data_IF_204061768077
#
_entry.id   IF_204061768077
#
_cell.length_a   1.000
_cell.length_b   1.000
_cell.length_c   1.000
_cell.angle_alpha   90.00
_cell.angle_beta   90.00
_cell.angle_gamma   90.00
#
_symmetry.space_group_name_H-M   'P 1'
#
loop_
_entity.id
_entity.type
_entity.pdbx_description
1 polymer ?
#
# COMPACT_ATOMS: atom_id res chain seq x y z
N UNK A 1 -26.87 16.24 40.28
CA UNK A 1 -27.16 15.90 38.47
C UNK A 1 -25.73 15.17 38.77
N UNK A 2 -25.62 14.21 38.66
CA UNK A 2 -25.06 12.95 38.39
C UNK A 2 -23.87 12.75 37.04
N UNK A 3 -22.89 12.07 36.73
CA UNK A 3 -22.03 12.38 35.61
C UNK A 3 -23.00 11.31 34.37
N UNK A 4 -22.71 11.73 33.30
CA UNK A 4 -23.07 10.88 32.18
C UNK A 4 -22.19 10.31 31.67
N UNK A 5 -22.19 8.64 32.25
CA UNK A 5 -21.56 7.48 31.88
C UNK A 5 -21.80 7.23 30.69
N UNK A 6 -20.98 6.46 29.95
CA UNK A 6 -20.37 6.11 28.77
C UNK A 6 -21.49 4.79 28.31
N UNK A 7 -22.12 5.16 27.19
CA UNK A 7 -22.45 4.12 26.26
C UNK A 7 -22.51 3.84 24.81
N UNK A 8 -21.74 2.62 24.18
CA UNK A 8 -21.18 2.75 22.97
C UNK A 8 -22.02 2.86 21.90
N UNK A 9 -21.49 3.83 20.66
CA UNK A 9 -22.26 4.38 19.42
C UNK A 9 -22.54 2.91 18.57
N UNK A 10 -23.24 2.47 18.80
CA UNK A 10 -23.34 0.98 18.03
C UNK A 10 -24.15 1.48 16.76
N UNK A 11 -23.15 1.83 15.10
CA UNK A 11 -23.24 2.02 14.19
C UNK A 11 -22.09 1.65 13.46
N UNK A 12 -21.87 0.40 13.47
CA UNK A 12 -20.93 -0.23 12.54
C UNK A 12 -21.19 -1.92 12.49
N UNK A 13 -22.24 -2.29 11.77
CA UNK A 13 -23.15 -3.46 11.28
C UNK A 13 -22.61 -3.41 9.87
N UNK A 14 -21.56 -4.46 9.99
CA UNK A 14 -21.72 -5.52 9.05
C UNK A 14 -20.59 -4.80 7.14
N UNK A 15 -19.38 -4.89 7.33
CA UNK A 15 -18.57 -5.77 6.61
C UNK A 15 -18.10 -6.84 7.05
N UNK A 16 -18.82 -7.39 6.83
CA UNK A 16 -18.11 -8.88 6.61
C UNK A 16 -16.71 -9.26 5.87
N UNK A 17 -15.51 -9.03 6.18
CA UNK A 17 -14.19 -9.43 5.44
C UNK A 17 -13.95 -10.75 5.75
N UNK A 18 -13.86 -11.57 4.57
CA UNK A 18 -13.62 -13.02 4.62
C UNK A 18 -12.28 -13.34 5.03
N UNK A 19 -12.24 -13.86 5.90
CA UNK A 19 -10.90 -14.32 6.51
C UNK A 19 -10.80 -15.60 5.78
N UNK A 20 -9.76 -15.64 4.85
CA UNK A 20 -9.46 -16.81 3.83
C UNK A 20 -8.20 -16.58 2.16
N UNK A 21 -7.56 -17.09 2.44
CA UNK A 21 -6.49 -16.90 1.18
C UNK A 21 -5.85 -15.16 1.71
N UNK A 22 -4.30 -15.65 2.25
CA UNK A 22 -3.14 -14.84 1.60
C UNK A 22 -2.40 -15.55 2.76
N UNK A 23 -2.00 -17.17 2.64
CA UNK A 23 -1.50 -17.94 3.47
C UNK A 23 -0.52 -18.99 2.37
N UNK A 24 -0.25 -18.55 1.38
CA UNK A 24 0.99 -19.20 0.99
C UNK A 24 1.42 -18.62 -1.11
N UNK A 25 2.39 -17.75 -0.29
CA UNK A 25 2.71 -17.33 -1.90
C UNK A 25 3.87 -17.79 -2.26
N UNK A 26 3.86 -18.45 -3.46
CA UNK A 26 4.73 -19.06 -3.95
C UNK A 26 6.35 -18.65 -4.09
N UNK A 27 7.43 -20.02 -4.28
CA UNK A 27 8.48 -19.02 -3.74
C UNK A 27 8.77 -18.20 -4.91
N UNK A 28 8.49 -18.36 -6.21
CA UNK A 28 8.67 -17.39 -6.79
C UNK A 28 7.52 -15.85 -6.62
N UNK A 29 6.44 -15.86 -6.34
CA UNK A 29 5.77 -14.39 -5.58
C UNK A 29 6.69 -14.05 -4.40
N UNK A 30 7.89 -14.97 -3.33
CA UNK A 30 8.52 -14.23 -2.67
C UNK A 30 10.13 -13.79 -3.35
N UNK A 31 10.60 -13.75 -4.23
CA UNK A 31 11.75 -13.25 -5.52
C UNK A 31 10.91 -11.79 -5.46
N UNK A 32 9.87 -11.67 -5.84
CA UNK A 32 9.37 -10.51 -6.60
C UNK A 32 8.46 -9.29 -5.28
N UNK A 33 8.64 -10.19 -3.86
CA UNK A 33 8.58 -9.75 -2.68
C UNK A 33 9.65 -8.96 -2.18
N UNK A 34 10.75 -9.81 -2.39
CA UNK A 34 12.12 -8.98 -2.08
C UNK A 34 12.97 -8.45 -2.83
N UNK A 35 12.66 -8.49 -4.53
CA UNK A 35 12.80 -7.16 -5.07
C UNK A 35 12.47 -5.89 -4.84
N UNK A 36 10.77 -6.52 -4.33
CA UNK A 36 10.11 -5.32 -4.46
C UNK A 36 10.63 -4.43 -3.05
N UNK A 37 11.24 -4.73 -1.75
CA UNK A 37 11.40 -4.81 -0.96
C UNK A 37 12.94 -4.03 -0.54
N UNK A 38 13.46 -4.54 -2.18
CA UNK A 38 15.14 -3.91 -1.94
C UNK A 38 14.70 -2.44 -2.80
N UNK A 39 13.97 -2.42 -3.93
CA UNK A 39 13.74 -1.09 -4.44
C UNK A 39 13.12 -0.90 -3.77
N UNK A 40 11.82 -0.70 -2.71
CA UNK A 40 11.31 0.41 -1.86
C UNK A 40 12.34 0.70 -1.16
N UNK A 41 13.33 0.17 -0.38
CA UNK A 41 14.60 0.47 0.59
C UNK A 41 15.48 1.57 -0.33
N UNK A 42 15.64 0.89 -1.57
CA UNK A 42 16.63 1.76 -1.94
C UNK A 42 15.86 3.48 -2.46
N UNK A 43 14.49 3.27 -2.36
CA UNK A 43 14.37 4.89 -3.42
C UNK A 43 13.56 5.45 -1.54
N UNK A 44 13.34 4.53 -0.55
CA UNK A 44 13.14 5.09 0.45
C UNK A 44 14.65 5.89 1.08
N UNK A 45 16.03 5.48 0.97
CA UNK A 45 16.96 5.93 1.13
C UNK A 45 17.50 7.35 0.39
N UNK A 46 17.28 7.28 -1.33
CA UNK A 46 17.32 7.97 -2.18
C UNK A 46 16.56 9.40 -1.84
N UNK A 47 14.94 9.12 -1.08
CA UNK A 47 14.54 10.04 -0.98
C UNK A 47 14.56 11.22 0.51
N UNK A 48 14.93 10.04 1.34
CA UNK A 48 15.90 10.51 2.41
C UNK A 48 17.06 11.38 1.78
N UNK A 49 17.90 11.57 1.59
CA UNK A 49 19.09 12.51 1.05
C UNK A 49 18.14 13.59 0.25
N UNK A 50 17.74 13.23 -1.04
CA UNK A 50 17.60 14.22 -2.04
C UNK A 50 16.51 14.56 -2.19
N UNK A 51 15.59 14.45 -0.94
CA UNK A 51 14.41 15.17 -0.87
C UNK A 51 13.07 15.43 0.19
N UNK A 52 14.49 15.30 1.21
CA UNK A 52 14.11 15.37 2.97
C UNK A 52 13.01 14.92 3.31
N UNK A 53 12.60 13.46 2.91
CA UNK A 53 11.43 12.58 3.34
C UNK A 53 11.05 12.48 4.63
N UNK A 54 10.37 13.13 5.01
CA UNK A 54 9.48 12.85 6.51
C UNK A 54 8.62 12.11 6.28
N UNK A 55 8.67 10.53 7.12
CA UNK A 55 7.00 9.88 7.11
C UNK A 55 6.39 10.05 8.88
N UNK A 56 5.04 10.47 9.17
CA UNK A 56 4.54 10.51 10.37
C UNK A 56 3.96 9.70 10.31
N UNK A 57 3.71 8.97 11.48
CA UNK A 57 2.28 7.92 11.51
C UNK A 57 2.75 7.13 11.16
N UNK A 58 3.70 6.14 11.12
CA UNK A 58 4.22 4.79 9.88
C UNK A 58 3.63 3.95 11.06
N UNK A 59 3.51 3.97 12.74
CA UNK A 59 3.52 3.07 13.53
C UNK A 59 1.73 2.92 13.80
N UNK A 60 0.92 3.71 13.01
CA UNK A 60 -0.44 3.45 12.46
C UNK A 60 -0.76 2.84 11.76
N UNK A 61 0.07 2.28 10.90
CA UNK A 61 -0.25 1.43 9.48
C UNK A 61 0.10 0.19 10.46
N UNK A 62 -0.77 -0.96 10.51
CA UNK A 62 -0.82 -2.48 10.56
C UNK A 62 -0.13 -3.27 9.75
N UNK A 63 0.43 -3.97 10.44
CA UNK A 63 1.47 -5.04 10.00
C UNK A 63 0.81 -6.40 9.75
N UNK A 64 -0.56 -6.43 9.82
CA UNK A 64 -1.17 -7.43 9.09
C UNK A 64 -2.84 -6.96 8.85
N UNK A 65 -3.50 -7.67 7.85
CA UNK A 65 -4.73 -7.16 7.36
C UNK A 65 -4.73 -6.29 6.39
N UNK A 66 -5.75 -5.93 5.69
CA UNK A 66 -6.02 -5.55 4.05
C UNK A 66 -6.02 -3.98 5.18
N UNK A 67 -5.38 -3.02 3.97
CA UNK A 67 -5.22 -1.60 4.30
C UNK A 67 -5.31 -0.89 3.31
N UNK A 68 -6.51 0.21 3.07
CA UNK A 68 -6.35 1.01 1.67
C UNK A 68 -5.46 2.46 2.24
N UNK A 69 -4.81 2.62 0.99
CA UNK A 69 -4.18 4.05 1.60
C UNK A 69 -4.52 4.84 0.41
N UNK A 70 -5.10 6.42 0.99
CA UNK A 70 -5.62 7.12 -0.32
C UNK A 70 -4.23 8.47 -0.03
N UNK A 71 -4.28 8.59 -0.84
CA UNK A 71 -2.57 10.06 -0.95
C UNK A 71 -3.89 11.63 -1.92
N UNK A 72 -3.24 12.41 -1.94
CA UNK A 72 -3.34 13.44 -3.28
C UNK A 72 -2.30 13.08 -3.98
N UNK A 73 -3.04 13.11 -5.48
CA UNK A 73 -2.16 12.70 -6.77
C UNK A 73 -1.35 14.06 -6.71
N UNK A 74 -0.35 14.12 -6.44
CA UNK A 74 0.60 15.39 -6.99
C UNK A 74 1.57 15.14 -8.49
N UNK A 75 2.16 13.68 -8.24
CA UNK A 75 2.98 13.12 -9.31
C UNK A 75 2.72 11.94 -9.85
N UNK A 76 3.45 11.76 -10.80
CA UNK A 76 3.61 9.96 -11.62
C UNK A 76 4.62 9.55 -10.60
N UNK A 77 5.03 10.14 -9.30
CA UNK A 77 5.69 9.28 -8.29
C UNK A 77 5.83 8.86 -7.24
N UNK A 78 4.30 9.54 -7.20
CA UNK A 78 3.33 8.91 -6.00
C UNK A 78 3.21 7.38 -5.64
N UNK A 79 3.05 6.89 -6.42
CA UNK A 79 3.33 5.23 -6.55
C UNK A 79 4.72 4.85 -6.04
N UNK A 80 5.83 5.06 -6.19
CA UNK A 80 7.24 5.72 -5.82
C UNK A 80 7.41 5.85 -4.00
N UNK A 81 6.70 7.04 -4.13
CA UNK A 81 7.28 7.99 -2.61
C UNK A 81 6.13 6.97 -1.78
N UNK A 82 5.11 6.73 -2.10
CA UNK A 82 3.99 5.87 -0.94
C UNK A 82 5.19 4.41 -0.79
N UNK A 83 5.03 3.82 -1.63
CA UNK A 83 5.74 2.28 -1.45
C UNK A 83 7.02 2.45 -0.83
N UNK A 84 7.93 3.66 -1.00
CA UNK A 84 8.74 3.84 0.17
C UNK A 84 8.66 3.76 1.63
N UNK A 85 7.31 4.78 1.80
CA UNK A 85 6.90 5.20 2.87
C UNK A 85 6.81 3.80 3.63
N UNK A 86 5.58 3.12 3.19
CA UNK A 86 4.74 1.52 3.74
C UNK A 86 6.08 0.46 3.08
N UNK A 87 7.19 0.96 3.15
CA UNK A 87 8.36 -0.21 2.48
C UNK A 87 7.82 -1.61 3.06
N UNK A 88 7.25 -1.92 4.19
CA UNK A 88 7.17 -3.69 4.83
C UNK A 88 6.16 -4.58 4.30
N UNK A 89 5.06 -3.82 3.59
CA UNK A 89 4.25 -3.92 2.71
C UNK A 89 4.33 -3.70 1.39
N UNK A 90 3.89 -4.62 0.38
CA UNK A 90 3.69 -4.61 -0.74
C UNK A 90 2.25 -3.64 -1.10
N UNK A 91 2.30 -2.54 -1.86
CA UNK A 91 1.56 -2.02 -1.98
C UNK A 91 1.33 -2.24 -3.54
N UNK A 92 -0.31 -2.10 -3.89
CA UNK A 92 -0.95 -2.48 -4.97
C UNK A 92 -1.76 -1.00 -5.51
N UNK A 93 -1.42 -0.43 -6.73
CA UNK A 93 -2.21 0.88 -6.95
C UNK A 93 -3.46 0.43 -7.94
N UNK A 94 -3.92 1.29 -8.10
CA UNK A 94 -5.69 1.72 -9.12
C UNK A 94 -4.03 2.74 -10.39
N UNK A 95 -4.34 2.12 -11.94
CA UNK A 95 -3.41 2.79 -12.89
C UNK A 95 -4.16 2.54 -13.74
N UNK A 96 -4.48 3.74 -15.49
CA UNK A 96 -5.16 3.65 -15.81
C UNK A 96 -5.08 2.56 -16.61
N UNK A 97 -6.66 2.66 -17.51
CA UNK A 97 -6.48 0.90 -18.12
C UNK A 97 -5.82 1.00 -19.51
N UNK A 98 -4.99 2.07 -20.30
CA UNK A 98 -4.48 2.08 -21.33
C UNK A 98 -2.82 1.75 -21.06
N UNK A 99 -2.70 1.84 -19.60
CA UNK A 99 -1.38 1.41 -19.26
C UNK A 99 -0.94 -0.18 -19.26
N UNK A 100 -2.09 -0.58 -19.25
CA UNK A 100 -1.87 -2.27 -19.32
C UNK A 100 -2.04 -2.48 -20.66
N UNK A 101 -2.45 -1.83 -22.01
CA UNK A 101 -2.21 -2.12 -23.48
C UNK A 101 -0.79 -2.19 -23.89
N UNK A 102 0.23 -1.11 -23.32
CA UNK A 102 1.21 -0.61 -23.87
C UNK A 102 2.13 -2.11 -23.42
N UNK A 103 3.13 -2.87 -24.45
CA UNK A 103 3.97 -4.13 -24.28
C UNK A 103 5.03 -3.89 -23.56
N UNK A 104 5.57 -3.04 -22.98
CA UNK A 104 6.57 -2.83 -22.17
C UNK A 104 6.24 -2.47 -20.47
N UNK A 105 5.48 -0.96 -20.72
CA UNK A 105 4.85 -0.13 -19.50
C UNK A 105 3.25 -1.08 -19.34
N UNK A 106 2.97 -2.04 -19.63
CA UNK A 106 1.97 -3.34 -19.29
C UNK A 106 2.15 -4.27 -18.57
N UNK A 107 3.48 -4.79 -18.97
CA UNK A 107 3.99 -5.86 -18.57
C UNK A 107 4.55 -5.43 -16.74
N UNK A 108 4.80 -4.21 -17.03
CA UNK A 108 5.80 -3.55 -15.30
C UNK A 108 4.48 -3.86 -14.80
N UNK A 109 3.51 -2.88 -14.69
CA UNK A 109 2.32 -2.18 -14.39
C UNK A 109 1.52 -3.55 -14.16
N UNK A 110 1.32 -4.70 -14.45
CA UNK A 110 0.57 -5.62 -14.25
C UNK A 110 0.53 -6.79 -13.34
N UNK A 111 2.20 -5.99 -12.54
CA UNK A 111 2.44 -6.76 -11.72
C UNK A 111 2.45 -6.15 -10.03
N UNK A 112 2.01 -4.64 -10.54
CA UNK A 112 1.73 -3.92 -9.33
C UNK A 112 0.45 -3.26 -8.97
N UNK A 113 0.03 -3.02 -10.01
CA UNK A 113 -1.10 -2.47 -10.39
C UNK A 113 -2.69 -2.97 -10.81
N UNK A 114 -3.79 -2.85 -10.79
CA UNK A 114 -4.82 -3.26 -11.60
C UNK A 114 -5.53 -1.87 -11.91
N UNK A 115 -6.64 -2.43 -13.51
CA UNK A 115 -6.41 -1.60 -14.45
C UNK A 115 -8.13 -0.56 -13.83
N UNK A 116 -8.28 0.70 -13.64
CA UNK A 116 -9.64 1.47 -13.27
C UNK A 116 -9.57 2.07 -15.02
#
# INVERSE_FOLDING_TARGET
MTPLENKPCHLWQGIKIYFGWVQALPNFLRGLTLAYRFIATLFFILFKIFFRFKIIGIEKVPDKGGVIVVSNHVSHLDPLVIGAAIRKRQSTYMAKSELFKMPLIGAFVKTFSFPV
#
